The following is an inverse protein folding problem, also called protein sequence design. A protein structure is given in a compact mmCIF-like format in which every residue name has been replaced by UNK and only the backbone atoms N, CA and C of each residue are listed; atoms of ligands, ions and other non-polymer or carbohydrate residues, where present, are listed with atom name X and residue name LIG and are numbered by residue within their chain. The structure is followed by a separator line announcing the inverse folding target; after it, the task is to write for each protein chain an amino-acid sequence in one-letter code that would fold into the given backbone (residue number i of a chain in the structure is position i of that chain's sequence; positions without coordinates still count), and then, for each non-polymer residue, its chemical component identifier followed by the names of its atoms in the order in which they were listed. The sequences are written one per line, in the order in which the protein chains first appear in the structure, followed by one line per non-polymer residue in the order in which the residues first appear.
data_IF_049803848509
#
_entry.id   IF_049803848509
#
_cell.length_a   1.000
_cell.length_b   1.000
_cell.length_c   1.000
_cell.angle_alpha   90.00
_cell.angle_beta   90.00
_cell.angle_gamma   90.00
#
_symmetry.space_group_name_H-M   'P 1'
#
loop_
_entity.id
_entity.type
_entity.pdbx_description
1 polymer ?
#
# COMPACT_ATOMS: atom_id res chain seq x y z
N UNK A 1 -19.44 56.13 12.27
CA UNK A 1 -18.53 54.89 12.50
C UNK A 1 -19.10 53.75 11.85
N UNK A 2 -18.97 53.07 10.22
CA UNK A 2 -19.83 52.02 10.08
C UNK A 2 -18.56 50.82 9.60
N UNK A 3 -18.60 49.71 10.76
CA UNK A 3 -17.59 48.89 10.19
C UNK A 3 -17.81 48.01 9.27
N UNK A 4 -16.76 48.06 8.65
CA UNK A 4 -16.58 47.27 7.30
C UNK A 4 -16.79 45.75 7.93
N UNK A 5 -18.05 45.38 7.22
CA UNK A 5 -18.28 43.32 7.20
C UNK A 5 -17.27 42.82 6.42
N UNK A 6 -16.11 41.86 6.70
CA UNK A 6 -15.13 41.05 5.75
C UNK A 6 -16.42 39.80 5.18
N UNK A 7 -16.02 39.68 3.77
CA UNK A 7 -16.66 38.71 3.52
C UNK A 7 -16.74 37.37 3.95
N UNK A 8 -17.67 36.47 3.76
CA UNK A 8 -17.23 35.33 4.12
C UNK A 8 -16.54 34.23 3.28
N UNK A 9 -15.47 33.71 3.38
CA UNK A 9 -14.65 33.26 2.58
C UNK A 9 -15.27 31.68 2.51
N UNK A 10 -15.62 31.59 1.09
CA UNK A 10 -16.46 30.53 0.40
C UNK A 10 -15.25 29.07 1.17
N UNK A 11 -15.72 28.40 1.62
CA UNK A 11 -14.92 26.96 2.37
C UNK A 11 -15.02 26.57 0.32
N UNK A 12 -13.73 25.86 0.59
CA UNK A 12 -13.73 25.27 -0.91
C UNK A 12 -13.74 24.25 -1.02
N UNK A 13 -14.74 23.23 -1.90
CA UNK A 13 -15.14 22.20 -1.77
C UNK A 13 -13.80 21.02 -2.02
N UNK A 14 -14.81 19.93 -1.33
CA UNK A 14 -13.64 18.93 -1.65
C UNK A 14 -12.55 18.92 -2.66
N UNK A 15 -11.30 18.61 -2.34
CA UNK A 15 -10.41 18.46 -3.45
C UNK A 15 -11.13 17.04 -4.10
N UNK A 16 -11.02 17.83 -5.65
CA UNK A 16 -11.27 16.31 -6.79
C UNK A 16 -9.73 15.40 -6.35
N UNK A 17 -10.67 14.08 -6.16
CA UNK A 17 -9.40 13.08 -6.14
C UNK A 17 -9.10 12.50 -7.26
N UNK A 18 -7.81 12.29 -7.52
CA UNK A 18 -7.06 11.81 -8.39
C UNK A 18 -8.06 10.91 -8.69
N UNK A 19 -7.89 10.73 -10.27
CA UNK A 19 -8.63 9.73 -11.33
C UNK A 19 -8.11 8.39 -10.78
N UNK A 20 -6.43 8.66 -10.63
CA UNK A 20 -5.70 6.99 -9.73
C UNK A 20 -5.66 7.18 -8.74
N UNK A 21 -6.60 7.66 -7.66
CA UNK A 21 -6.84 7.35 -5.80
C UNK A 21 -7.80 6.48 -6.17
N UNK A 22 -8.65 5.91 -7.01
CA UNK A 22 -9.58 5.23 -6.91
C UNK A 22 -9.02 3.85 -6.91
N UNK A 23 -9.35 2.74 -6.10
CA UNK A 23 -8.98 2.24 -5.94
C UNK A 23 -9.69 1.08 -6.70
N UNK A 24 -9.14 0.25 -7.71
CA UNK A 24 -9.70 -0.69 -8.72
C UNK A 24 -9.86 -1.89 -8.25
N UNK A 25 -8.67 -2.76 -7.03
CA UNK A 25 -8.35 -4.13 -7.02
C UNK A 25 -9.05 -4.39 -5.91
N UNK A 26 -9.47 -5.42 -5.54
CA UNK A 26 -10.38 -6.20 -4.58
C UNK A 26 -9.39 -7.04 -4.17
N UNK A 27 -9.23 -6.98 -3.30
CA UNK A 27 -8.47 -8.62 -2.14
C UNK A 27 -9.83 -9.06 -1.71
N UNK A 28 -10.26 -10.50 -1.95
CA UNK A 28 -10.97 -11.34 -1.23
C UNK A 28 -10.35 -12.61 -0.15
N UNK A 29 -10.83 -12.77 1.05
CA UNK A 29 -10.01 -13.40 1.82
C UNK A 29 -10.92 -14.12 2.39
N UNK A 30 -10.67 -15.28 2.92
CA UNK A 30 -11.51 -16.51 3.82
C UNK A 30 -10.77 -16.37 5.45
N UNK A 31 -11.55 -15.92 5.99
CA UNK A 31 -10.75 -15.75 7.57
C UNK A 31 -11.81 -16.32 8.37
N UNK A 32 -11.19 -16.64 9.60
CA UNK A 32 -11.90 -17.44 10.54
C UNK A 32 -12.67 -16.15 11.39
N UNK A 33 -14.05 -16.39 11.93
CA UNK A 33 -15.13 -15.32 12.30
C UNK A 33 -14.29 -14.88 13.39
N UNK A 34 -13.57 -15.27 14.27
CA UNK A 34 -12.52 -15.29 15.73
C UNK A 34 -11.46 -13.83 15.27
N UNK A 35 -11.08 -14.50 14.42
CA UNK A 35 -9.96 -13.57 13.89
C UNK A 35 -10.73 -12.12 13.00
N UNK A 36 -11.71 -12.26 12.66
CA UNK A 36 -12.90 -10.55 12.19
C UNK A 36 -13.16 -10.01 13.47
N UNK A 37 -13.84 -10.78 14.10
CA UNK A 37 -13.92 -9.86 15.63
C UNK A 37 -12.99 -9.30 16.04
N UNK A 38 -11.66 -9.97 16.06
CA UNK A 38 -10.51 -9.33 16.81
C UNK A 38 -10.01 -8.02 16.15
N UNK A 39 -10.39 -8.25 14.59
CA UNK A 39 -9.68 -7.46 13.87
C UNK A 39 -10.91 -6.03 13.30
N UNK A 40 -11.95 -6.10 13.70
CA UNK A 40 -12.83 -5.49 13.93
C UNK A 40 -12.97 -4.40 15.66
N UNK A 41 -12.36 -5.20 16.42
CA UNK A 41 -12.14 -4.19 17.78
C UNK A 41 -11.16 -3.80 17.64
N UNK A 42 -10.01 -3.88 17.06
CA UNK A 42 -8.58 -3.33 17.15
C UNK A 42 -9.07 -2.16 16.27
N UNK A 43 -9.60 -2.18 15.06
CA UNK A 43 -9.79 -1.40 14.10
C UNK A 43 -11.06 -0.21 14.78
N UNK A 44 -11.82 -0.14 15.68
CA UNK A 44 -12.73 0.38 16.25
C UNK A 44 -12.03 1.30 17.63
N UNK A 45 -10.75 0.32 18.33
CA UNK A 45 -9.26 1.10 18.94
C UNK A 45 -9.34 2.57 18.25
N UNK A 46 -8.49 1.79 17.02
CA UNK A 46 -7.81 2.97 15.98
C UNK A 46 -8.95 4.17 15.52
N UNK A 47 -10.06 3.62 15.81
CA UNK A 47 -11.00 4.90 14.52
C UNK A 47 -11.28 4.84 13.05
N UNK A 48 -10.97 3.30 12.88
CA UNK A 48 -10.87 3.27 11.45
C UNK A 48 -12.35 1.81 11.17
N UNK A 49 -12.26 2.34 9.73
CA UNK A 49 -13.37 1.06 9.10
C UNK A 49 -11.68 -0.55 9.42
N UNK A 50 -12.79 -1.35 9.24
CA UNK A 50 -11.99 -2.56 9.27
C UNK A 50 -11.20 -2.86 8.22
N UNK A 51 -11.77 -2.23 7.05
CA UNK A 51 -11.15 -2.50 5.91
C UNK A 51 -9.94 -1.71 5.76
N UNK A 52 -9.92 0.06 6.06
CA UNK A 52 -8.77 0.72 6.31
C UNK A 52 -7.64 -0.16 7.25
N UNK A 53 -8.45 -0.60 8.49
CA UNK A 53 -6.98 -0.86 9.48
C UNK A 53 -6.51 -1.85 8.64
N UNK A 54 -6.93 -3.13 8.09
CA UNK A 54 -6.37 -4.20 7.69
C UNK A 54 -5.27 -3.83 6.49
N UNK A 55 -5.71 -2.54 6.02
CA UNK A 55 -4.84 -2.17 4.80
C UNK A 55 -3.74 -1.22 5.17
N UNK A 56 -4.04 -0.62 6.04
CA UNK A 56 -2.64 -0.29 7.10
C UNK A 56 -1.76 -0.68 7.63
N UNK A 57 -1.97 -2.30 7.84
CA UNK A 57 -1.27 -2.91 8.32
C UNK A 57 -0.60 -3.86 7.08
N UNK A 58 -1.16 -3.94 6.34
CA UNK A 58 -0.63 -4.43 5.11
C UNK A 58 0.37 -3.23 4.46
N UNK A 59 0.32 -1.95 4.34
CA UNK A 59 0.88 -1.24 4.10
C UNK A 59 2.14 -0.77 5.02
N UNK A 60 1.78 -1.01 6.44
CA UNK A 60 3.05 -0.84 7.38
C UNK A 60 3.78 -2.03 7.07
N UNK A 61 3.35 -3.50 6.87
CA UNK A 61 3.91 -4.66 7.00
C UNK A 61 4.93 -3.98 5.88
N UNK A 62 4.49 -3.96 4.42
CA UNK A 62 5.35 -3.97 3.40
C UNK A 62 6.46 -2.80 3.11
N UNK A 63 6.62 -1.79 3.97
CA UNK A 63 7.54 -0.59 4.39
C UNK A 63 8.14 -0.90 5.18
N UNK A 64 8.02 -2.11 6.58
CA UNK A 64 9.15 -1.98 7.35
C UNK A 64 10.33 -2.81 6.60
N UNK A 65 9.99 -3.71 5.48
CA UNK A 65 10.79 -4.50 4.49
C UNK A 65 11.75 -3.49 3.92
N UNK A 66 13.35 -3.50 4.02
CA UNK A 66 13.91 -2.97 3.24
C UNK A 66 14.64 -2.71 1.94
N UNK A 67 13.76 -4.29 1.12
CA UNK A 67 13.79 -4.84 -0.16
C UNK A 67 12.40 -3.93 -1.15
N UNK A 68 11.47 -3.32 -0.35
CA UNK A 68 10.35 -2.56 -0.89
C UNK A 68 10.90 -1.32 -1.49
N UNK A 69 10.29 -0.82 -2.07
CA UNK A 69 10.22 0.34 -2.42
C UNK A 69 9.35 1.53 -1.68
N UNK A 70 9.87 2.90 -1.56
CA UNK A 70 9.44 3.86 -0.49
C UNK A 70 7.47 3.54 -1.18
N UNK A 71 6.97 3.45 0.35
CA UNK A 71 5.30 3.40 -0.16
C UNK A 71 4.82 4.54 0.80
N UNK A 72 3.65 5.15 0.53
CA UNK A 72 2.92 6.14 1.09
C UNK A 72 1.97 5.48 1.66
N UNK A 73 0.95 6.16 2.86
CA UNK A 73 0.06 5.84 3.26
C UNK A 73 -1.04 5.08 2.95
N UNK A 74 -1.16 5.51 1.37
CA UNK A 74 -2.60 5.06 0.37
C UNK A 74 -1.96 3.79 -0.07
N UNK A 75 -0.71 3.13 -0.16
CA UNK A 75 -0.26 2.31 -0.62
C UNK A 75 0.46 2.38 -2.30
N UNK A 76 0.85 3.68 -2.57
CA UNK A 76 0.78 4.11 -3.51
C UNK A 76 2.40 4.40 -3.51
N UNK A 77 2.99 3.32 -4.62
CA UNK A 77 4.67 3.91 -4.59
C UNK A 77 4.97 5.16 -5.06
N UNK A 78 6.23 5.40 -4.51
CA UNK A 78 6.76 7.08 -4.63
C UNK A 78 6.71 7.15 -5.91
N UNK A 79 6.78 8.40 -6.59
CA UNK A 79 7.47 8.21 -8.26
C UNK A 79 9.18 7.88 -8.33
N UNK A 80 9.40 7.45 -8.80
CA UNK A 80 11.35 6.94 -9.05
C UNK A 80 12.18 7.92 -9.50
N UNK A 81 12.19 9.03 -8.52
CA UNK A 81 13.15 10.33 -8.60
C UNK A 81 14.66 10.11 -7.46
N UNK A 82 14.45 8.47 -6.82
CA UNK A 82 15.33 8.10 -5.68
C UNK A 82 16.12 6.79 -6.35
N UNK A 83 17.22 6.36 -5.46
CA UNK A 83 17.84 5.06 -5.69
C UNK A 83 16.49 3.77 -5.47
N UNK A 84 17.11 2.75 -5.59
CA UNK A 84 16.60 1.66 -5.88
C UNK A 84 16.89 1.15 -4.14
N UNK A 85 15.77 0.01 -3.74
CA UNK A 85 15.94 -0.45 -2.41
C UNK A 85 17.20 -1.37 -2.73
N UNK A 86 17.76 -1.69 -3.77
CA UNK A 86 19.22 -2.78 -4.15
C UNK A 86 20.07 -1.51 -4.11
N UNK A 87 20.13 -0.62 -4.91
CA UNK A 87 21.15 0.61 -4.86
C UNK A 87 21.52 1.21 -3.22
N UNK A 88 19.81 1.52 -2.32
CA UNK A 88 20.00 2.38 -1.25
C UNK A 88 21.16 1.26 -0.10
N UNK A 89 21.15 -0.33 -0.47
CA UNK A 89 21.74 -1.46 0.17
C UNK A 89 23.79 -0.50 0.36
N UNK A 90 24.18 -0.35 -1.58
CA UNK A 90 25.11 0.23 -1.48
C UNK A 90 25.03 1.51 -1.07
N UNK A 91 24.65 2.44 -0.93
CA UNK A 91 24.87 3.85 -0.57
C UNK A 91 24.67 3.85 0.62
N UNK A 92 23.68 3.08 1.18
CA UNK A 92 23.70 3.47 2.94
C UNK A 92 23.46 2.12 3.82
N UNK A 93 24.56 1.15 3.99
CA UNK A 93 24.55 -0.34 4.24
C UNK A 93 24.35 0.16 5.88
N UNK A 94 24.15 0.88 6.42
CA UNK A 94 24.07 0.13 7.64
C UNK A 94 22.94 0.74 7.74
N UNK A 95 21.97 1.89 7.44
CA UNK A 95 20.61 1.72 7.55
C UNK A 95 19.84 1.28 6.92
N UNK A 96 20.57 0.58 5.94
CA UNK A 96 19.99 -0.58 5.54
C UNK A 96 19.81 -2.43 6.57
N UNK A 97 21.03 -2.66 6.75
CA UNK A 97 20.99 -3.46 8.02
C UNK A 97 20.47 -3.27 9.00
N UNK A 98 19.90 -1.99 9.61
CA UNK A 98 19.02 -1.99 10.89
C UNK A 98 17.40 -1.80 10.45
N UNK A 99 17.36 -1.53 9.16
CA UNK A 99 16.05 -1.94 9.48
C UNK A 99 15.68 -3.37 8.51
N UNK A 100 16.61 -4.27 7.93
CA UNK A 100 16.37 -5.61 7.78
C UNK A 100 16.51 -6.44 9.43
N UNK A 101 17.34 -5.68 10.60
CA UNK A 101 17.11 -6.27 11.38
C UNK A 101 16.14 -6.19 12.39
N UNK A 102 15.22 -5.37 12.55
CA UNK A 102 13.64 -4.67 12.87
C UNK A 102 12.68 -5.60 12.08
N UNK A 103 12.95 -5.10 10.49
CA UNK A 103 11.93 -6.53 9.84
C UNK A 103 12.06 -8.17 9.84
N UNK A 104 13.86 -8.37 9.90
CA UNK A 104 13.64 -10.16 10.73
C UNK A 104 13.30 -9.92 12.33
N UNK A 105 13.27 -9.28 12.91
CA UNK A 105 12.42 -9.29 14.21
C UNK A 105 10.89 -9.10 14.02
N UNK A 106 9.98 -8.19 13.54
CA UNK A 106 8.97 -8.80 13.45
C UNK A 106 8.35 -9.94 12.36
N UNK A 107 9.24 -10.32 11.56
CA UNK A 107 8.77 -11.85 10.97
C UNK A 107 8.64 -12.74 11.96
N UNK A 108 9.90 -12.42 12.89
CA UNK A 108 9.88 -13.84 13.88
C UNK A 108 8.84 -13.76 14.67
N UNK A 109 8.10 -12.24 15.16
CA UNK A 109 6.97 -12.12 15.36
C UNK A 109 6.10 -12.91 15.03
N UNK A 110 5.59 -12.78 14.11
CA UNK A 110 4.40 -13.12 12.81
C UNK A 110 4.30 -14.11 12.13
N UNK A 111 5.53 -14.97 12.03
CA UNK A 111 5.89 -15.93 11.35
C UNK A 111 6.19 -17.03 12.34
N UNK A 112 6.82 -16.74 13.61
CA UNK A 112 7.62 -17.69 14.21
C UNK A 112 8.76 -18.19 13.84
N UNK A 113 9.60 -17.93 12.83
CA UNK A 113 10.63 -17.62 12.20
C UNK A 113 11.58 -16.26 11.50
N UNK A 114 12.66 -16.71 11.72
CA UNK A 114 13.57 -15.73 11.31
C UNK A 114 13.07 -15.16 9.68
N UNK A 115 13.15 -14.05 9.08
CA UNK A 115 13.54 -13.59 7.85
C UNK A 115 14.58 -14.64 7.11
N UNK A 116 14.52 -15.23 6.13
CA UNK A 116 15.76 -15.88 5.40
C UNK A 116 16.68 -14.76 4.99
N UNK A 117 17.84 -15.23 5.23
CA UNK A 117 19.30 -14.36 5.41
C UNK A 117 19.30 -14.57 3.81
N UNK A 118 19.16 -15.46 2.72
CA UNK A 118 19.38 -15.17 1.49
C UNK A 118 18.56 -14.25 1.02
N UNK A 119 17.56 -14.10 1.21
CA UNK A 119 16.80 -12.74 0.79
C UNK A 119 17.63 -11.39 0.73
N UNK A 120 18.39 -11.15 1.76
CA UNK A 120 18.97 -9.70 1.97
C UNK A 120 20.21 -9.90 1.17
N UNK A 121 20.75 -11.19 1.11
CA UNK A 121 22.11 -10.76 -0.10
C UNK A 121 21.73 -11.10 -1.35
N UNK A 122 20.53 -11.76 -1.66
CA UNK A 122 19.91 -12.20 -2.83
C UNK A 122 19.36 -10.49 -3.89
N UNK A 123 20.16 -10.33 -4.82
CA UNK A 123 19.34 -8.88 -5.57
C UNK A 123 18.24 -9.17 -6.19
N UNK A 124 17.68 -10.53 -6.67
CA UNK A 124 16.45 -10.75 -7.15
C UNK A 124 15.04 -10.41 -6.25
N UNK A 125 15.95 -10.55 -4.89
CA UNK A 125 14.73 -10.09 -3.63
C UNK A 125 14.62 -9.03 -3.73
N UNK A 126 14.91 -8.19 -3.82
CA UNK A 126 14.80 -6.23 -4.00
C UNK A 126 13.62 -6.07 -4.90
N UNK A 127 12.92 -4.97 -4.88
CA UNK A 127 12.12 -4.05 -5.98
C UNK A 127 12.93 -2.92 -6.12
N UNK A 128 12.83 -2.82 -8.04
CA UNK A 128 12.55 -4.20 -8.91
C UNK A 128 13.52 -5.43 -8.90
N UNK A 129 13.13 -6.37 -9.16
CA UNK A 129 14.16 -7.73 -9.33
C UNK A 129 14.87 -7.57 -10.88
N UNK A 130 15.99 -7.85 -11.18
CA UNK A 130 17.03 -7.69 -11.91
C UNK A 130 16.19 -8.69 -12.70
N UNK A 131 16.14 -10.39 -12.47
CA UNK A 131 16.38 -11.13 -13.46
C UNK A 131 14.75 -11.53 -13.33
N UNK A 132 13.61 -10.94 -13.10
CA UNK A 132 12.39 -10.57 -13.37
C UNK A 132 11.09 -11.42 -12.26
N UNK A 133 11.58 -11.24 -11.49
CA UNK A 133 10.73 -11.60 -10.10
C UNK A 133 9.60 -10.89 -9.75
N UNK A 134 8.35 -11.61 -10.97
CA UNK A 134 7.05 -10.93 -10.56
C UNK A 134 6.63 -9.41 -10.06
N UNK A 135 6.73 -8.80 -11.44
CA UNK A 135 5.15 -8.13 -11.76
C UNK A 135 6.11 -6.81 -12.60
N UNK A 136 5.63 -6.73 -13.84
CA UNK A 136 6.56 -5.47 -14.68
C UNK A 136 5.37 -4.11 -13.84
N UNK A 137 6.34 -2.71 -13.84
CA UNK A 137 5.84 -1.99 -12.87
C UNK A 137 4.52 -1.45 -13.67
N UNK A 138 4.20 -2.10 -14.94
CA UNK A 138 2.80 -1.38 -15.92
C UNK A 138 2.00 -2.84 -15.67
N UNK A 139 2.33 -4.00 -15.32
CA UNK A 139 1.51 -5.46 -15.19
C UNK A 139 0.68 -4.71 -13.77
N UNK A 140 -0.36 -4.60 -13.41
CA UNK A 140 -1.59 -4.62 -12.66
C UNK A 140 -1.87 -6.00 -12.26
N UNK A 141 -1.59 -6.94 -12.74
CA UNK A 141 -2.09 -8.38 -12.62
C UNK A 141 -3.37 -8.86 -12.53
N UNK A 142 -4.11 -7.87 -13.89
CA UNK A 142 -5.18 -8.24 -14.01
C UNK A 142 -4.99 -8.11 -15.31
N UNK A 143 -5.58 -9.01 -16.55
CA UNK A 143 -5.62 -9.05 -17.28
C UNK A 143 -6.34 -7.81 -18.17
N UNK A 144 -5.68 -7.34 -19.15
CA UNK A 144 -5.90 -6.10 -19.94
C UNK A 144 -7.24 -6.25 -20.07
N UNK A 145 -8.13 -7.58 -20.72
CA UNK A 145 -9.29 -7.78 -21.04
C UNK A 145 -10.48 -7.69 -20.21
N UNK A 146 -9.79 -8.23 -18.97
CA UNK A 146 -10.55 -8.26 -17.62
C UNK A 146 -10.91 -6.31 -17.37
N UNK A 147 -9.82 -6.24 -17.16
CA UNK A 147 -9.56 -4.37 -16.76
C UNK A 147 -10.71 -3.76 -17.61
N UNK A 148 -10.83 -4.17 -18.97
CA UNK A 148 -11.64 -3.40 -20.03
C UNK A 148 -13.14 -3.59 -20.33
N UNK A 149 -13.27 -5.18 -19.83
CA UNK A 149 -14.71 -5.62 -19.41
C UNK A 149 -15.19 -4.84 -18.16
N UNK A 150 -14.33 -4.91 -16.83
CA UNK A 150 -15.02 -3.94 -15.85
C UNK A 150 -15.44 -2.79 -15.96
N UNK A 151 -14.31 -1.79 -16.78
CA UNK A 151 -14.69 -0.34 -17.21
C UNK A 151 -16.16 -0.55 -18.24
N UNK A 152 -15.80 -1.53 -19.05
CA UNK A 152 -17.36 -1.44 -19.65
C UNK A 152 -18.59 -1.58 -18.70
N UNK A 153 -18.32 -2.76 -18.14
CA UNK A 153 -19.49 -2.68 -17.01
C UNK A 153 -19.85 -1.74 -16.44
N UNK A 154 -18.88 -0.90 -15.82
CA UNK A 154 -19.34 0.42 -14.83
C UNK A 154 -20.20 1.14 -15.95
N UNK A 155 -19.91 1.24 -17.22
CA UNK A 155 -20.45 2.29 -17.50
C UNK A 155 -21.93 1.91 -18.43
N UNK A 156 -22.45 0.74 -18.12
CA UNK A 156 -24.12 0.75 -18.38
C UNK A 156 -24.59 0.68 -16.97
N UNK A 157 -25.72 1.66 -18.05
CA UNK A 157 -26.65 2.31 -17.17
C UNK A 157 -27.35 1.36 -16.51
N UNK A 158 -27.17 1.51 -15.20
CA UNK A 158 -28.23 0.81 -14.37
C UNK A 158 -29.58 0.63 -15.01
N UNK A 159 -30.08 -0.28 -15.44
CA UNK A 159 -32.07 -0.87 -15.59
C UNK A 159 -32.38 -0.28 -14.38
N UNK A 160 -32.80 0.61 -14.12
CA UNK A 160 -34.33 0.42 -13.02
C UNK A 160 -35.47 0.22 -13.85
N UNK A 161 -35.50 -1.18 -13.16
CA UNK A 161 -36.79 -1.96 -12.87
C UNK A 161 -37.65 -1.02 -11.88
#
# INVERSE_FOLDING_TARGET
MVSKGFPPKKKRGPVARDVNDIRHNRLTLRAHDDLMKLLSLRASEAGLSRSAYIERLLINWLRADPRNPRIDNMGKMAPSAGPTPFEARSTEPLRIAERWNRFSQAHELIFGQNAPRDWFEDADSYWPAAVGGHLDPNDSGDDPEEAEARRLAAKKPRQRY
#
